data_IF_216578038015
#
_entry.id   IF_216578038015
#
_cell.length_a   1.000
_cell.length_b   1.000
_cell.length_c   1.000
_cell.angle_alpha   90.00
_cell.angle_beta   90.00
_cell.angle_gamma   90.00
#
_symmetry.space_group_name_H-M   'P 1'
#
loop_
_entity.id
_entity.type
_entity.pdbx_description
1 polymer ?
#
# COMPACT_ATOMS: atom_id res chain seq x y z
N UNK A 1 -16.30 6.78 -48.36
CA UNK A 1 -16.10 7.97 -48.28
C UNK A 1 -16.86 8.39 -46.43
N UNK A 2 -16.62 8.08 -45.76
CA UNK A 2 -16.45 8.48 -44.18
C UNK A 2 -15.80 9.07 -43.40
N UNK A 3 -16.35 10.28 -42.91
CA UNK A 3 -15.83 11.19 -42.39
C UNK A 3 -15.02 11.14 -41.08
N UNK A 4 -13.90 11.90 -40.69
CA UNK A 4 -13.31 11.69 -39.77
C UNK A 4 -13.92 12.43 -38.34
N UNK A 5 -14.80 11.57 -37.43
CA UNK A 5 -14.98 12.47 -36.52
C UNK A 5 -13.75 12.63 -35.28
N UNK A 6 -13.76 13.99 -35.97
CA UNK A 6 -12.24 14.96 -34.71
C UNK A 6 -13.18 14.80 -33.75
N UNK A 7 -13.08 14.18 -32.70
CA UNK A 7 -13.22 14.52 -31.06
C UNK A 7 -11.97 14.46 -30.44
N UNK A 8 -10.78 14.61 -30.77
CA UNK A 8 -9.61 14.90 -30.42
C UNK A 8 -9.95 15.60 -28.58
N UNK A 9 -10.09 14.81 -27.95
CA UNK A 9 -10.58 15.16 -26.25
C UNK A 9 -9.22 15.35 -25.96
N UNK A 10 -8.88 16.52 -25.41
CA UNK A 10 -7.38 17.26 -25.08
C UNK A 10 -6.41 16.26 -24.48
N UNK A 11 -5.91 15.72 -25.19
CA UNK A 11 -4.95 14.08 -24.23
C UNK A 11 -4.01 14.98 -23.50
N UNK A 12 -4.93 14.89 -22.22
CA UNK A 12 -4.13 15.92 -20.93
C UNK A 12 -2.97 14.85 -20.59
N UNK A 13 -1.86 14.39 -21.36
CA UNK A 13 -0.94 14.00 -20.71
C UNK A 13 0.03 13.20 -22.57
N UNK A 14 1.31 12.48 -22.00
CA UNK A 14 2.31 12.02 -23.01
C UNK A 14 1.98 10.81 -22.65
N UNK A 15 1.21 9.67 -24.14
CA UNK A 15 1.22 9.10 -24.39
C UNK A 15 -0.01 8.48 -23.99
N UNK A 16 -0.20 6.74 -23.50
CA UNK A 16 -1.59 6.26 -23.19
C UNK A 16 -0.67 6.04 -21.38
N UNK A 17 -2.18 5.96 -20.46
CA UNK A 17 -2.27 5.46 -19.41
C UNK A 17 -1.72 4.63 -19.09
N UNK A 18 -0.50 4.29 -18.35
CA UNK A 18 0.68 2.86 -18.21
C UNK A 18 1.27 2.75 -16.86
N UNK A 19 1.55 1.83 -16.08
CA UNK A 19 2.19 1.65 -14.72
C UNK A 19 3.00 2.39 -14.69
N UNK A 20 4.06 2.29 -16.19
CA UNK A 20 5.45 3.32 -15.92
C UNK A 20 5.30 4.58 -14.77
N UNK A 21 4.01 5.12 -15.56
CA UNK A 21 3.65 6.77 -14.86
C UNK A 21 3.92 6.57 -13.58
N UNK A 22 2.84 5.24 -13.11
CA UNK A 22 2.60 5.22 -11.44
C UNK A 22 4.08 5.02 -10.92
N UNK A 23 5.19 4.18 -11.61
CA UNK A 23 6.46 4.03 -11.18
C UNK A 23 7.40 5.32 -10.90
N UNK A 24 7.14 5.80 -11.78
CA UNK A 24 7.92 7.43 -11.76
C UNK A 24 7.91 8.16 -10.46
N UNK A 25 6.83 8.31 -10.48
CA UNK A 25 6.10 9.18 -9.36
C UNK A 25 6.21 8.48 -8.08
N UNK A 26 6.25 7.30 -7.78
CA UNK A 26 6.28 7.01 -6.24
C UNK A 26 7.92 6.76 -6.42
N UNK A 27 9.21 5.98 -7.52
CA UNK A 27 9.89 6.51 -7.50
C UNK A 27 10.50 8.11 -6.66
N UNK A 28 10.16 8.99 -7.45
CA UNK A 28 10.91 10.78 -7.30
C UNK A 28 10.41 11.04 -5.97
N UNK A 29 9.07 10.28 -5.69
CA UNK A 29 8.35 11.20 -3.92
C UNK A 29 9.21 10.17 -2.89
N UNK A 30 9.44 9.07 -3.02
CA UNK A 30 9.64 8.19 -2.27
C UNK A 30 11.49 8.53 -1.92
N UNK A 31 12.11 8.85 -3.44
CA UNK A 31 13.20 9.24 -3.08
C UNK A 31 13.81 10.26 -2.70
N UNK A 32 13.00 11.23 -3.03
CA UNK A 32 13.17 12.92 -2.46
C UNK A 32 12.95 12.74 -1.03
N UNK A 33 11.46 12.14 -0.22
CA UNK A 33 12.15 11.55 1.16
C UNK A 33 12.90 10.98 1.86
N UNK A 34 13.43 10.09 0.99
CA UNK A 34 14.34 9.41 1.88
C UNK A 34 15.87 9.94 1.80
N UNK A 35 15.88 10.76 0.72
CA UNK A 35 17.50 11.82 1.18
C UNK A 35 17.41 12.40 2.14
N UNK A 36 16.65 13.13 2.67
CA UNK A 36 15.67 14.24 3.62
C UNK A 36 16.16 13.16 5.06
N UNK A 37 16.57 12.21 4.92
CA UNK A 37 16.44 11.00 6.43
C UNK A 37 17.61 11.80 7.62
N UNK A 38 18.76 11.92 6.89
CA UNK A 38 20.00 12.63 8.04
C UNK A 38 19.66 14.02 8.47
N UNK A 39 19.06 15.23 7.20
CA UNK A 39 19.00 16.60 7.39
C UNK A 39 17.64 16.75 8.34
N UNK A 40 16.60 15.91 8.17
CA UNK A 40 15.26 15.90 8.82
C UNK A 40 15.55 15.59 10.41
N UNK A 41 16.65 14.19 10.70
CA UNK A 41 16.73 14.33 11.91
C UNK A 41 17.72 15.37 12.96
N UNK A 42 18.74 15.75 12.02
CA UNK A 42 19.44 16.70 12.48
C UNK A 42 18.30 18.45 12.86
N UNK A 43 17.94 18.77 11.89
CA UNK A 43 16.69 19.56 12.44
C UNK A 43 15.99 19.76 13.26
N UNK A 44 15.15 18.31 13.30
CA UNK A 44 14.69 18.01 14.03
C UNK A 44 15.21 17.97 15.81
N UNK A 45 16.82 17.51 16.02
CA UNK A 45 17.32 18.02 17.62
C UNK A 45 17.57 19.55 17.68
N UNK A 46 17.92 20.22 16.28
CA UNK A 46 18.22 21.46 16.55
C UNK A 46 16.53 22.47 16.93
N UNK A 47 15.31 22.07 16.55
CA UNK A 47 14.25 22.85 16.86
C UNK A 47 13.48 21.84 18.18
N UNK A 48 13.79 21.25 18.55
CA UNK A 48 13.26 20.42 20.06
C UNK A 48 14.21 19.57 20.62
N UNK A 49 15.50 20.37 20.89
CA UNK A 49 16.63 19.34 21.97
C UNK A 49 16.08 18.66 23.06
N UNK A 50 15.26 19.54 23.76
CA UNK A 50 14.90 18.63 25.05
C UNK A 50 14.14 17.52 24.78
N UNK A 51 13.51 17.73 23.90
CA UNK A 51 11.85 16.44 23.69
C UNK A 51 12.16 15.76 21.80
N UNK A 52 12.85 16.08 21.31
CA UNK A 52 13.79 15.46 20.22
C UNK A 52 12.28 14.41 19.76
N UNK A 53 12.71 13.48 20.39
CA UNK A 53 11.74 11.94 19.91
C UNK A 53 10.25 12.11 20.35
N UNK A 54 9.80 12.65 21.44
CA UNK A 54 8.44 13.24 21.86
C UNK A 54 7.97 13.54 20.23
N UNK A 55 8.58 14.87 20.09
CA UNK A 55 7.89 15.58 18.88
C UNK A 55 7.56 14.66 17.61
N UNK A 56 8.92 14.01 17.35
CA UNK A 56 9.02 13.33 16.39
C UNK A 56 7.37 12.52 16.29
N UNK A 57 7.71 11.95 17.32
CA UNK A 57 6.21 11.21 17.83
C UNK A 57 5.06 11.70 17.86
N UNK A 58 4.80 12.93 18.21
CA UNK A 58 3.22 13.50 18.24
C UNK A 58 3.64 13.79 16.58
N UNK A 59 4.31 14.39 15.71
CA UNK A 59 4.18 15.04 14.15
C UNK A 59 3.82 13.44 13.73
N UNK A 60 4.65 12.34 13.59
CA UNK A 60 4.21 11.36 12.46
C UNK A 60 2.99 10.72 12.76
N UNK A 61 2.56 10.82 14.27
CA UNK A 61 1.41 10.12 14.77
C UNK A 61 0.22 11.15 14.45
N UNK A 62 0.36 12.48 14.31
CA UNK A 62 -1.20 13.46 13.49
C UNK A 62 -0.69 13.20 12.44
N UNK A 63 -0.14 12.77 11.54
CA UNK A 63 0.20 12.70 9.99
C UNK A 63 0.01 11.21 9.79
N UNK A 64 0.14 10.26 10.35
CA UNK A 64 -0.65 8.73 10.48
C UNK A 64 -2.15 9.04 10.39
N UNK A 65 -2.34 9.39 11.20
CA UNK A 65 -4.00 9.51 12.12
C UNK A 65 -4.79 10.22 11.09
N UNK A 66 -4.17 11.07 9.92
CA UNK A 66 -5.07 12.27 9.04
C UNK A 66 -5.29 11.01 7.90
N UNK A 67 -3.88 10.75 8.05
CA UNK A 67 -3.42 9.97 6.72
C UNK A 67 -4.52 8.80 6.63
N UNK A 68 -4.94 7.84 8.10
CA UNK A 68 -5.52 7.06 8.48
C UNK A 68 -7.18 6.94 7.87
N UNK A 69 -7.28 8.72 8.30
CA UNK A 69 -8.79 9.08 7.94
C UNK A 69 -8.89 9.98 6.49
N UNK A 70 -8.34 10.11 5.94
CA UNK A 70 -8.34 10.74 4.59
C UNK A 70 -8.00 9.41 3.75
N UNK A 71 -7.27 8.19 3.83
CA UNK A 71 -7.08 7.47 2.67
C UNK A 71 -8.16 7.07 2.28
N UNK A 72 -9.15 6.19 3.02
CA UNK A 72 -10.57 6.45 1.53
C UNK A 72 -11.75 6.96 1.15
N UNK A 73 -11.22 8.21 1.98
CA UNK A 73 -11.77 9.37 1.73
C UNK A 73 -11.93 10.02 0.60
N UNK A 74 -10.09 9.80 0.02
CA UNK A 74 -9.25 10.79 -1.00
C UNK A 74 -9.33 9.69 -2.16
N UNK A 75 -9.59 8.27 -1.96
CA UNK A 75 -9.86 7.11 -2.54
C UNK A 75 -10.94 7.17 -3.20
N UNK A 76 -12.28 7.34 -2.68
CA UNK A 76 -13.87 7.94 -3.02
C UNK A 76 -13.41 8.45 -3.96
N UNK A 77 -13.23 9.80 -3.98
CA UNK A 77 -13.14 10.96 -4.10
C UNK A 77 -12.17 11.05 -5.59
N UNK A 78 -11.58 10.46 -5.63
CA UNK A 78 -10.34 10.09 -6.89
C UNK A 78 -11.12 9.17 -8.01
N UNK A 79 -11.94 8.50 -7.49
CA UNK A 79 -12.95 7.53 -8.80
C UNK A 79 -13.99 8.81 -8.93
N UNK A 80 -14.65 9.49 -8.98
CA UNK A 80 -15.04 10.58 -9.07
C UNK A 80 -14.72 11.86 -9.78
N UNK A 81 -13.72 12.41 -9.65
CA UNK A 81 -12.91 13.75 -10.33
C UNK A 81 -12.07 13.38 -10.75
N UNK A 82 -11.50 12.50 -10.81
CA UNK A 82 -10.03 11.94 -11.33
C UNK A 82 -8.82 11.49 -10.91
N UNK A 83 -8.55 10.41 -11.52
CA UNK A 83 -7.08 9.67 -10.81
C UNK A 83 -5.70 10.96 -10.62
N UNK A 84 -6.05 11.39 -11.91
CA UNK A 84 -4.80 12.67 -12.20
C UNK A 84 -4.78 13.46 -11.53
N UNK A 85 -5.90 14.20 -11.32
CA UNK A 85 -5.99 15.32 -10.42
C UNK A 85 -5.70 15.65 -9.04
N UNK A 86 -5.86 13.90 -8.32
CA UNK A 86 -6.11 13.79 -6.67
C UNK A 86 -4.57 12.63 -6.41
N UNK A 87 -3.92 12.61 -7.77
CA UNK A 87 -2.87 11.97 -7.66
C UNK A 87 -1.58 13.31 -7.36
N UNK A 88 -1.52 14.31 -8.03
CA UNK A 88 -1.25 16.00 -8.07
C UNK A 88 -1.24 16.29 -6.77
N UNK A 89 -2.70 16.46 -6.23
CA UNK A 89 -2.90 16.92 -5.04
C UNK A 89 -2.16 16.15 -4.12
N UNK A 90 -2.50 14.88 -4.08
CA UNK A 90 -1.54 14.10 -2.68
C UNK A 90 -0.42 14.45 -2.92
N UNK A 91 0.58 14.51 -4.36
CA UNK A 91 2.27 14.87 -3.89
C UNK A 91 2.47 15.76 -3.67
N UNK A 92 1.68 17.15 -4.48
CA UNK A 92 2.00 18.64 -3.99
C UNK A 92 2.28 18.45 -2.65
N UNK A 93 1.06 18.22 -1.61
CA UNK A 93 0.92 18.55 -0.27
C UNK A 93 2.13 17.71 0.20
N UNK A 94 2.23 16.26 0.19
CA UNK A 94 3.48 15.15 0.48
C UNK A 94 4.70 16.12 0.02
N UNK A 95 4.58 17.03 -0.60
CA UNK A 95 5.96 17.89 -0.85
C UNK A 95 6.28 19.07 -0.76
N UNK A 96 5.48 19.65 -0.55
CA UNK A 96 5.37 21.13 -0.16
C UNK A 96 6.36 21.20 1.14
N UNK A 97 6.39 20.18 2.61
CA UNK A 97 7.01 20.47 3.43
C UNK A 97 8.64 20.99 3.44
N UNK A 98 9.03 20.06 2.30
CA UNK A 98 10.42 19.78 1.91
C UNK A 98 11.28 21.50 2.34
N UNK A 99 10.70 22.49 1.28
CA UNK A 99 11.33 23.29 1.16
C UNK A 99 11.62 24.33 2.63
N UNK A 100 10.38 23.77 3.19
CA UNK A 100 10.33 24.40 4.84
C UNK A 100 11.38 23.79 5.80
N UNK A 101 11.80 22.83 5.29
CA UNK A 101 12.73 22.38 6.04
C UNK A 101 14.26 23.13 6.38
N UNK A 102 14.47 24.10 5.50
CA UNK A 102 15.58 25.20 5.87
C UNK A 102 14.95 27.03 5.85
N UNK A 103 13.70 26.95 5.69
CA UNK A 103 12.93 27.95 5.69
C UNK A 103 12.85 28.67 6.60
N UNK A 104 11.83 27.64 7.80
CA UNK A 104 11.27 27.98 9.04
C UNK A 104 10.78 26.38 9.05
N UNK A 105 11.61 25.54 10.24
CA UNK A 105 11.72 24.56 10.36
C UNK A 105 10.35 24.39 11.48
N UNK A 106 9.80 25.81 12.33
CA UNK A 106 8.30 25.44 12.85
C UNK A 106 7.43 25.18 11.74
N UNK A 107 7.09 25.81 10.31
CA UNK A 107 6.38 25.50 9.39
C UNK A 107 6.50 24.13 9.00
N UNK A 108 7.74 23.84 8.76
CA UNK A 108 7.95 22.41 8.33
C UNK A 108 7.26 21.31 8.65
N UNK A 109 7.77 21.40 10.03
CA UNK A 109 7.03 20.38 11.19
C UNK A 109 5.17 20.92 11.06
N UNK A 110 4.85 21.84 11.45
CA UNK A 110 3.58 21.90 10.99
C UNK A 110 2.88 21.59 9.77
N UNK A 111 3.35 21.87 8.60
CA UNK A 111 2.90 21.20 7.13
C UNK A 111 3.04 19.57 6.86
N UNK A 112 4.13 19.19 7.59
CA UNK A 112 4.55 17.55 7.66
C UNK A 112 3.26 16.78 8.62
N UNK A 113 3.03 17.41 9.77
CA UNK A 113 1.83 16.84 10.41
C UNK A 113 0.54 16.98 9.59
N UNK A 114 0.30 18.61 9.11
CA UNK A 114 -1.24 18.68 7.98
C UNK A 114 -1.04 17.57 6.72
N UNK A 115 0.03 17.51 6.32
CA UNK A 115 -0.09 16.78 4.89
C UNK A 115 -0.41 15.09 5.10
N UNK A 116 -0.19 14.98 6.10
CA UNK A 116 -1.17 13.39 6.76
C UNK A 116 -2.59 13.59 5.79
N UNK A 117 -3.43 14.56 5.98
CA UNK A 117 -4.50 14.62 5.15
C UNK A 117 -4.80 14.25 3.98
N UNK A 118 -3.34 14.08 3.13
CA UNK A 118 -3.38 13.98 1.72
C UNK A 118 -2.17 13.10 1.72
N UNK A 119 -1.71 12.53 2.45
CA UNK A 119 -0.41 11.32 2.60
C UNK A 119 -1.19 10.34 2.14
N UNK A 120 -1.71 9.82 1.06
CA UNK A 120 -2.30 8.67 0.58
C UNK A 120 -2.17 8.28 -0.72
N UNK A 121 -1.03 8.52 -1.01
CA UNK A 121 -0.71 8.44 -2.52
C UNK A 121 -0.44 7.04 -3.20
N UNK A 122 -0.34 6.46 -2.16
CA UNK A 122 -0.23 4.46 -2.68
C UNK A 122 -1.92 4.28 -2.78
N UNK A 123 -2.86 4.91 -2.16
CA UNK A 123 -4.00 4.52 -2.85
C UNK A 123 -4.92 4.67 -3.96
N UNK A 124 -4.60 6.34 -4.21
CA UNK A 124 -4.56 6.76 -5.51
C UNK A 124 -3.37 6.07 -6.74
N UNK A 125 -2.42 5.77 -6.76
CA UNK A 125 -1.41 5.33 -7.42
C UNK A 125 -1.96 3.81 -7.47
N UNK A 126 -2.59 3.00 -6.73
CA UNK A 126 -3.07 1.68 -7.09
C UNK A 126 -3.82 1.03 -7.54
N UNK A 127 -5.25 2.53 -7.38
CA UNK A 127 -6.19 2.46 -8.14
C UNK A 127 -5.79 3.20 -9.84
N UNK A 128 -5.04 3.66 -9.66
CA UNK A 128 -5.00 4.39 -11.06
C UNK A 128 -4.16 3.42 -12.01
N UNK A 129 -3.01 2.17 -11.04
CA UNK A 129 -2.74 1.10 -11.59
C UNK A 129 -3.68 -0.14 -12.07
N UNK A 130 -4.75 -0.14 -11.51
CA UNK A 130 -5.74 -1.26 -11.59
C UNK A 130 -6.88 -0.53 -12.95
N UNK A 131 -6.90 0.68 -13.39
CA UNK A 131 -8.26 1.28 -14.18
C UNK A 131 -7.16 1.48 -15.22
N UNK A 132 -5.74 1.03 -15.48
CA UNK A 132 -4.52 1.13 -16.63
C UNK A 132 -4.40 -0.86 -17.33
N UNK A 133 -4.42 -1.23 -16.41
CA UNK A 133 -4.21 -3.29 -16.01
C UNK A 133 -5.31 -3.86 -15.98
N UNK A 134 -4.85 -4.99 -16.75
CA UNK A 134 -5.76 -5.78 -17.40
C UNK A 134 -5.69 -6.63 -15.92
N UNK A 135 -6.75 -7.34 -15.31
CA UNK A 135 -7.45 -8.19 -13.82
C UNK A 135 -5.94 -8.83 -13.91
N UNK A 136 -5.47 -10.25 -14.95
CA UNK A 136 -4.78 -11.07 -14.78
C UNK A 136 -3.02 -9.96 -14.65
N UNK A 137 -2.90 -9.15 -14.90
CA UNK A 137 -1.45 -8.66 -14.99
C UNK A 137 -1.44 -7.43 -14.07
N UNK A 138 -2.46 -6.82 -13.22
CA UNK A 138 -2.69 -6.17 -12.05
C UNK A 138 -1.35 -6.58 -11.04
N UNK A 139 -1.60 -7.87 -10.35
CA UNK A 139 -0.90 -8.27 -9.53
C UNK A 139 0.80 -7.89 -9.87
N UNK A 140 1.31 -8.22 -11.00
CA UNK A 140 2.65 -7.50 -11.43
C UNK A 140 2.56 -6.08 -11.43
N UNK A 141 1.53 -5.34 -11.87
CA UNK A 141 1.76 -4.34 -11.38
C UNK A 141 2.13 -3.31 -10.51
N UNK A 142 1.18 -4.32 -9.04
CA UNK A 142 1.44 -4.20 -7.84
C UNK A 142 2.58 -4.18 -7.11
N UNK A 143 3.25 -5.18 -7.90
CA UNK A 143 4.42 -5.70 -7.60
C UNK A 143 5.39 -4.50 -8.13
N UNK A 144 5.25 -4.36 -9.34
CA UNK A 144 6.49 -3.24 -9.73
C UNK A 144 6.53 -2.13 -8.78
N UNK A 145 5.15 -1.43 -8.68
CA UNK A 145 4.81 0.14 -7.87
C UNK A 145 6.04 -0.64 -6.62
N UNK A 146 5.66 -1.13 -5.75
CA UNK A 146 5.95 -2.00 -4.41
C UNK A 146 7.68 -1.88 -4.88
N UNK A 147 7.99 -2.37 -5.37
CA UNK A 147 9.61 -2.71 -5.29
C UNK A 147 10.18 -1.35 -6.06
N UNK A 148 9.39 -0.92 -6.85
CA UNK A 148 10.28 0.73 -6.97
C UNK A 148 9.84 1.56 -5.54
N UNK A 149 9.09 1.50 -5.07
CA UNK A 149 9.01 2.30 -3.53
C UNK A 149 10.20 1.70 -2.78
N UNK A 150 10.07 0.54 -2.85
CA UNK A 150 11.17 -0.57 -1.73
C UNK A 150 12.80 -0.15 -2.31
N UNK A 151 13.10 0.05 -3.65
CA UNK A 151 13.91 0.59 -4.08
C UNK A 151 14.40 1.98 -4.01
N UNK A 152 13.59 2.76 -3.93
CA UNK A 152 13.58 4.10 -3.64
C UNK A 152 14.12 4.41 -1.65
N UNK A 153 14.00 3.85 -0.75
CA UNK A 153 13.86 3.87 0.26
C UNK A 153 15.15 3.22 0.67
N UNK A 154 15.87 2.10 0.08
CA UNK A 154 16.93 1.36 0.06
C UNK A 154 18.40 2.20 -0.54
N UNK A 155 17.75 3.39 -2.04
CA UNK A 155 19.15 3.79 -2.75
C UNK A 155 19.33 5.04 -1.81
N UNK A 156 18.06 6.24 -1.49
CA UNK A 156 17.79 7.09 -1.37
C UNK A 156 18.81 8.14 0.35
N UNK A 157 18.43 6.98 1.45
CA UNK A 157 18.81 7.43 2.81
C UNK A 157 20.61 7.38 2.73
N UNK A 158 21.10 6.60 1.93
CA UNK A 158 22.65 6.24 1.45
C UNK A 158 22.96 7.43 0.46
N UNK A 159 22.49 7.29 0.02
CA UNK A 159 23.04 8.76 -1.18
C UNK A 159 22.39 10.03 -0.46
N UNK A 160 21.40 10.26 0.25
CA UNK A 160 21.43 11.25 1.12
C UNK A 160 22.64 11.78 2.31
N UNK A 161 23.11 10.41 3.12
CA UNK A 161 23.77 10.93 3.93
C UNK A 161 24.77 10.72 3.54
N UNK A 162 26.06 10.67 2.09
CA UNK A 162 26.78 10.88 1.28
C UNK A 162 26.72 11.78 1.12
N UNK A 163 25.63 12.81 0.68
CA UNK A 163 25.58 14.28 0.23
C UNK A 163 25.76 15.05 0.92
N UNK A 164 25.16 14.54 2.46
CA UNK A 164 25.08 15.22 3.70
C UNK A 164 26.64 15.49 4.36
N UNK A 165 27.56 14.19 4.17
CA UNK A 165 28.89 14.08 4.83
C UNK A 165 29.57 14.87 3.44
N UNK A 166 29.60 14.89 2.81
CA UNK A 166 30.54 15.90 1.32
C UNK A 166 30.60 16.85 1.61
N UNK A 167 29.00 17.62 1.45
CA UNK A 167 28.17 18.91 0.41
C UNK A 167 27.57 19.51 1.80
N UNK A 168 27.09 19.14 2.59
CA UNK A 168 26.33 19.66 3.59
C UNK A 168 24.53 19.21 3.75
N UNK A 169 24.18 19.20 4.88
CA UNK A 169 22.81 19.29 4.74
C UNK A 169 21.78 19.96 3.71
N UNK A 170 22.28 21.30 3.48
CA UNK A 170 21.50 22.15 2.70
C UNK A 170 21.72 21.81 1.21
N UNK A 171 22.82 21.80 0.47
CA UNK A 171 22.26 20.67 -0.69
C UNK A 171 21.69 19.54 -0.94
N UNK A 172 21.60 18.66 0.45
CA UNK A 172 20.34 17.63 0.47
C UNK A 172 19.00 17.73 0.24
N UNK A 173 19.10 19.50 1.26
CA UNK A 173 17.26 19.76 0.87
C UNK A 173 17.14 20.51 -0.49
N UNK A 174 17.78 21.04 -1.12
CA UNK A 174 17.88 21.31 -2.31
C UNK A 174 17.47 20.52 -3.17
N UNK A 175 18.53 19.41 -3.15
CA UNK A 175 18.31 18.23 -4.42
C UNK A 175 17.08 17.46 -4.02
N UNK A 176 16.83 17.45 -2.82
CA UNK A 176 15.51 16.76 -2.73
C UNK A 176 14.14 17.49 -3.17
N UNK A 177 13.99 19.49 -3.10
CA UNK A 177 13.28 19.80 -3.42
C UNK A 177 13.07 19.93 -5.11
N UNK A 178 14.24 20.05 -5.62
CA UNK A 178 14.18 19.45 -7.30
C UNK A 178 13.71 18.64 -7.80
N UNK A 179 13.69 17.58 -7.18
CA UNK A 179 13.14 15.82 -7.17
C UNK A 179 12.08 15.62 -7.27
N UNK A 180 11.56 16.28 -5.89
CA UNK A 180 10.07 17.29 -5.53
C UNK A 180 9.30 17.87 -6.47
N UNK A 181 9.56 18.99 -6.56
CA UNK A 181 8.76 19.45 -7.98
C UNK A 181 8.61 19.06 -9.23
N UNK A 182 10.24 18.23 -9.76
CA UNK A 182 10.30 17.79 -11.27
C UNK A 182 9.09 16.16 -11.27
N UNK A 183 9.06 15.76 -9.84
CA UNK A 183 7.44 15.23 -9.76
C UNK A 183 6.52 15.64 -9.57
N UNK A 184 6.24 17.02 -9.44
CA UNK A 184 4.58 17.48 -9.69
C UNK A 184 4.74 18.23 -11.09
N UNK A 185 5.95 18.24 -11.86
CA UNK A 185 6.37 18.38 -13.14
C UNK A 185 5.69 17.71 -13.99
N UNK A 186 5.94 16.31 -13.58
CA UNK A 186 6.01 14.85 -14.26
C UNK A 186 4.14 14.58 -14.22
N UNK A 187 3.91 14.14 -12.69
CA UNK A 187 2.26 14.82 -12.70
C UNK A 187 1.77 15.41 -13.59
N UNK A 188 1.81 16.77 -13.97
CA UNK A 188 1.10 17.80 -14.23
C UNK A 188 1.45 17.58 -16.35
N UNK A 189 2.88 17.19 -16.64
CA UNK A 189 2.71 17.07 -17.86
C UNK A 189 2.53 16.03 -19.19
N UNK A 190 3.08 14.76 -18.08
CA UNK A 190 3.65 13.72 -18.51
C UNK A 190 2.12 12.18 -18.42
N UNK A 191 1.21 12.46 -17.25
CA UNK A 191 0.62 11.78 -16.67
C UNK A 191 -0.60 11.80 -17.02
N UNK A 192 -0.91 10.79 -17.97
CA UNK A 192 -2.55 11.20 -18.27
C UNK A 192 -3.59 10.75 -17.19
N UNK A 193 -4.67 11.19 -17.69
CA UNK A 193 -6.10 10.48 -16.62
C UNK A 193 -6.10 8.97 -17.15
N UNK A 194 -6.30 8.05 -16.38
CA UNK A 194 -6.79 6.87 -16.40
C UNK A 194 -8.23 7.03 -16.09
N UNK A 195 -9.02 7.08 -15.98
CA UNK A 195 -10.74 7.03 -15.73
C UNK A 195 -10.95 7.55 -17.11
N UNK A 196 -12.09 5.94 -17.81
CA UNK A 196 -12.74 6.75 -18.65
C UNK A 196 -13.56 8.22 -19.06
N UNK A 197 -13.66 8.59 -20.37
CA UNK A 197 -14.55 9.75 -19.93
C UNK A 197 -16.40 9.53 -20.15
N UNK A 198 -16.50 7.65 -20.34
CA UNK A 198 -18.14 7.74 -19.78
C UNK A 198 -18.49 7.83 -17.81
N UNK A 199 -17.03 6.97 -17.37
CA UNK A 199 -17.25 7.29 -15.96
C UNK A 199 -17.36 8.72 -15.45
N UNK A 200 -16.94 9.82 -16.78
CA UNK A 200 -16.64 10.76 -16.65
C UNK A 200 -18.08 12.17 -16.96
N UNK A 201 -18.79 11.42 -16.73
CA UNK A 201 -20.24 11.92 -17.10
C UNK A 201 -20.91 12.16 -15.81
N UNK A 202 -20.48 13.59 -15.46
CA UNK A 202 -21.46 14.88 -14.48
C UNK A 202 -20.62 15.95 -14.39
N UNK A 203 -19.06 15.53 -15.18
CA UNK A 203 -18.53 16.78 -14.44
C UNK A 203 -18.11 18.25 -15.08
N UNK A 204 -19.07 18.01 -16.14
CA UNK A 204 -18.78 19.59 -16.86
C UNK A 204 -19.80 19.93 -17.52
N UNK A 205 -20.66 20.32 -16.74
CA UNK A 205 -21.87 20.83 -16.99
C UNK A 205 -23.29 20.85 -16.94
N UNK A 206 -23.22 19.18 -16.10
CA UNK A 206 -24.78 18.84 -15.64
C UNK A 206 -23.95 18.85 -13.99
N UNK A 207 -25.54 18.82 -13.57
CA UNK A 207 -25.59 19.55 -12.07
C UNK A 207 -25.20 18.34 -11.37
N UNK A 208 -23.90 18.51 -10.58
CA UNK A 208 -23.37 17.36 -10.03
C UNK A 208 -24.42 16.83 -8.95
N UNK A 209 -25.26 15.74 -8.98
CA UNK A 209 -26.47 15.39 -8.30
C UNK A 209 -25.26 14.57 -6.75
N UNK A 210 -24.89 15.62 -6.01
CA UNK A 210 -24.21 15.45 -4.61
C UNK A 210 -24.61 13.90 -3.86
N UNK A 211 -25.68 13.28 -4.86
CA UNK A 211 -26.65 12.15 -4.01
C UNK A 211 -25.57 10.46 -4.56
N UNK A 212 -24.80 10.92 -5.66
CA UNK A 212 -24.04 9.75 -7.02
C UNK A 212 -22.69 9.66 -6.57
N UNK A 213 -22.06 11.38 -6.19
CA UNK A 213 -20.83 11.07 -5.67
C UNK A 213 -20.30 11.40 -4.27
N UNK A 214 -21.06 11.01 -3.45
CA UNK A 214 -21.31 10.77 -1.99
C UNK A 214 -20.25 9.60 -1.44
N UNK A 215 -18.60 9.82 -1.10
CA UNK A 215 -17.70 9.00 -0.92
C UNK A 215 -18.19 7.95 0.29
N UNK A 216 -18.84 8.80 1.00
CA UNK A 216 -19.48 8.23 2.85
C UNK A 216 -20.37 7.02 2.14
N UNK A 217 -21.24 7.43 1.41
CA UNK A 217 -21.79 5.78 0.69
C UNK A 217 -21.14 5.14 0.22
N UNK A 218 -20.29 5.03 -0.82
CA UNK A 218 -19.35 4.57 -1.50
C UNK A 218 -18.72 3.96 -0.33
N UNK A 219 -18.14 4.63 0.57
CA UNK A 219 -17.08 3.99 1.85
C UNK A 219 -18.30 2.96 2.44
N UNK A 220 -19.14 3.38 3.15
CA UNK A 220 -20.27 2.40 3.52
C UNK A 220 -20.80 1.11 2.56
N UNK A 221 -20.83 1.07 1.64
CA UNK A 221 -21.34 0.19 0.69
C UNK A 221 -19.91 -1.27 0.31
N UNK A 222 -19.00 -0.70 0.14
CA UNK A 222 -17.60 -1.48 0.31
C UNK A 222 -17.24 -2.10 2.06
N UNK A 223 -17.47 -1.46 2.98
CA UNK A 223 -17.34 -1.77 4.03
C UNK A 223 -18.12 -2.42 4.55
N UNK A 224 -19.07 -2.74 4.09
CA UNK A 224 -20.28 -3.55 3.99
C UNK A 224 -20.42 -5.10 3.48
N UNK A 225 -19.69 -5.32 2.30
CA UNK A 225 -19.13 -6.71 1.44
C UNK A 225 -18.12 -6.93 2.50
N UNK A 226 -18.57 -8.29 2.97
CA UNK A 226 -18.05 -9.22 3.84
C UNK A 226 -16.56 -9.66 3.29
N UNK A 227 -16.42 -9.88 2.33
CA UNK A 227 -15.07 -10.18 1.54
C UNK A 227 -13.77 -9.01 1.50
N UNK A 228 -14.24 -8.03 1.47
CA UNK A 228 -13.48 -6.78 1.60
C UNK A 228 -13.22 -6.31 3.09
N UNK A 229 -13.91 -6.71 3.86
CA UNK A 229 -14.01 -6.76 5.18
C UNK A 229 -13.14 -7.76 5.63
N UNK A 230 -12.96 -9.07 5.48
CA UNK A 230 -12.36 -9.71 5.68
C UNK A 230 -10.79 -9.45 5.20
N UNK A 231 -10.38 -9.02 4.48
CA UNK A 231 -9.21 -8.53 3.67
C UNK A 231 -8.74 -7.23 4.14
N UNK A 232 -9.79 -6.63 5.03
CA UNK A 232 -9.25 -5.56 5.83
C UNK A 232 -8.97 -5.47 7.16
N UNK A 233 -9.70 -6.74 7.90
CA UNK A 233 -8.77 -7.96 8.97
C UNK A 233 -8.21 -8.26 8.82
N UNK A 234 -7.64 -8.92 7.93
CA UNK A 234 -6.29 -9.75 7.42
C UNK A 234 -5.12 -8.61 7.44
N UNK A 235 -5.39 -7.25 6.42
CA UNK A 235 -4.54 -6.11 6.91
C UNK A 235 -4.53 -5.86 8.03
N UNK A 236 -5.43 -5.42 8.98
CA UNK A 236 -4.98 -4.98 10.10
C UNK A 236 -4.04 -5.96 10.67
N UNK A 237 -4.47 -7.31 10.93
CA UNK A 237 -3.98 -8.20 11.75
C UNK A 237 -2.41 -8.39 11.19
N UNK A 238 -2.15 -8.24 9.80
CA UNK A 238 -0.66 -8.67 10.05
C UNK A 238 -0.23 -7.29 9.80
N UNK A 239 -0.60 -5.96 9.22
CA UNK A 239 0.12 -5.01 8.92
C UNK A 239 0.71 -4.32 10.72
N UNK A 240 -0.08 -4.40 11.63
CA UNK A 240 -0.15 -4.13 13.34
C UNK A 240 1.39 -4.65 13.45
N UNK A 241 1.81 -6.21 13.78
CA UNK A 241 2.65 -6.44 14.07
C UNK A 241 3.81 -6.13 13.26
N UNK A 242 3.85 -6.13 12.01
CA UNK A 242 4.64 -5.21 10.86
C UNK A 242 5.07 -4.52 11.15
N UNK A 243 4.89 -3.20 11.33
CA UNK A 243 5.26 -1.70 11.64
C UNK A 243 5.22 -1.87 13.14
N UNK A 244 4.92 -2.33 14.11
CA UNK A 244 5.35 -2.37 15.28
C UNK A 244 7.02 -2.79 15.20
N UNK A 245 7.17 -3.94 14.45
CA UNK A 245 8.71 -4.93 13.98
C UNK A 245 9.64 -3.55 13.43
N UNK A 246 9.10 -2.74 12.76
CA UNK A 246 10.10 -2.51 11.98
C UNK A 246 10.39 -0.86 13.02
N UNK A 247 9.51 -0.42 14.36
CA UNK A 247 10.11 0.33 15.11
C UNK A 247 10.84 -0.20 15.78
N UNK A 248 10.80 -1.12 16.01
CA UNK A 248 11.95 -1.71 17.22
C UNK A 248 12.73 -2.36 16.67
N UNK A 249 13.03 -3.22 15.69
CA UNK A 249 14.31 -4.28 14.96
C UNK A 249 15.36 -3.74 14.83
N UNK A 250 15.73 -2.15 14.45
CA UNK A 250 16.96 -2.30 14.11
C UNK A 250 17.33 -1.52 15.80
N UNK A 251 16.82 -1.30 16.83
CA UNK A 251 17.16 -1.46 18.24
C UNK A 251 17.42 -2.80 18.92
N UNK A 252 16.40 -3.68 18.38
CA UNK A 252 17.03 -4.86 18.82
C UNK A 252 18.26 -5.77 18.51
N UNK A 253 18.33 -5.28 17.10
CA UNK A 253 19.52 -5.88 16.37
C UNK A 253 20.92 -5.26 17.33
N UNK A 254 20.86 -4.21 17.36
CA UNK A 254 21.97 -3.30 17.78
C UNK A 254 22.22 -3.48 19.38
N UNK A 255 20.96 -4.17 20.03
CA UNK A 255 20.86 -4.23 21.32
C UNK A 255 21.34 -5.62 22.37
N UNK A 256 20.44 -6.44 21.27
CA UNK A 256 20.50 -7.94 21.73
C UNK A 256 21.61 -9.08 20.91
N UNK A 257 21.59 -8.57 19.79
CA UNK A 257 22.49 -9.41 18.68
C UNK A 257 23.95 -8.52 18.30
N UNK A 258 23.78 -7.46 19.21
CA UNK A 258 25.64 -6.61 18.93
C UNK A 258 25.66 -6.60 17.92
N UNK A 259 24.67 -6.11 16.39
CA UNK A 259 25.21 -5.67 15.54
C UNK A 259 25.77 -4.05 15.18
N UNK A 260 26.71 -4.04 14.90
CA UNK A 260 27.10 -2.71 14.48
C UNK A 260 26.45 -1.93 13.56
N UNK A 261 26.48 -0.51 14.05
CA UNK A 261 26.06 0.06 13.09
C UNK A 261 26.02 -0.03 11.31
N UNK A 262 27.14 -0.36 10.86
CA UNK A 262 27.56 -0.97 9.76
C UNK A 262 26.81 -1.89 9.44
N UNK A 263 26.69 -2.88 9.98
CA UNK A 263 26.11 -4.16 9.73
C UNK A 263 24.44 -3.90 9.48
N UNK A 264 24.28 -3.07 11.07
CA UNK A 264 22.79 -3.16 10.47
C UNK A 264 22.29 -1.97 8.68
N UNK A 265 22.94 -1.17 9.03
CA UNK A 265 23.43 -0.49 7.67
C UNK A 265 23.45 -1.87 6.06
N UNK A 266 24.11 -2.78 6.24
CA UNK A 266 24.72 -3.50 5.38
C UNK A 266 22.86 -4.92 5.35
N UNK A 267 22.91 -4.44 6.46
CA UNK A 267 21.48 -5.57 6.55
C UNK A 267 20.18 -5.01 6.20
N UNK A 268 20.06 -3.95 6.19
CA UNK A 268 18.96 -3.03 5.35
C UNK A 268 19.15 -2.90 3.87
N UNK A 269 20.55 -2.47 3.60
CA UNK A 269 20.47 -2.70 2.10
C UNK A 269 20.25 -4.06 1.48
N UNK A 270 20.67 -5.25 1.96
CA UNK A 270 20.45 -6.95 1.42
C UNK A 270 18.99 -7.35 1.40
N UNK A 271 18.40 -6.68 2.67
CA UNK A 271 17.38 -7.52 3.09
C UNK A 271 16.41 -6.53 1.97
N UNK A 272 16.80 -5.06 1.71
CA UNK A 272 16.13 -4.09 0.38
C UNK A 272 15.93 -4.86 -0.54
N UNK A 273 17.31 -4.76 -1.18
CA UNK A 273 17.55 -5.69 -2.74
C UNK A 273 16.68 -6.66 -2.77
N UNK A 274 16.54 -7.84 -1.89
CA UNK A 274 15.93 -9.19 -1.66
C UNK A 274 14.40 -8.73 -1.81
N UNK A 275 13.92 -7.50 -1.20
CA UNK A 275 12.79 -7.47 -1.48
C UNK A 275 12.29 -6.89 -2.84
N UNK A 276 13.40 -6.41 -3.53
CA UNK A 276 12.63 -5.53 -4.69
C UNK A 276 13.00 -6.82 -5.40
N UNK A 277 13.62 -7.73 -5.57
CA UNK A 277 13.82 -9.21 -6.20
C UNK A 277 12.09 -9.78 -5.85
N UNK A 278 12.05 -9.98 -4.75
CA UNK A 278 10.89 -10.39 -4.10
C UNK A 278 9.53 -10.55 -5.08
N UNK A 279 9.45 -9.22 -4.90
CA UNK A 279 8.31 -8.27 -5.67
C UNK A 279 7.77 -7.72 -6.57
N UNK A 280 9.25 -7.99 -7.91
CA UNK A 280 9.21 -8.13 -8.81
C UNK A 280 8.61 -9.72 -9.83
N UNK A 281 10.11 -10.22 -9.44
CA UNK A 281 10.41 -11.61 -9.56
C UNK A 281 9.29 -12.92 -9.07
N UNK A 282 9.50 -12.58 -7.86
CA UNK A 282 8.77 -14.03 -7.15
C UNK A 282 6.87 -13.53 -6.92
N UNK A 283 6.98 -12.46 -6.58
CA UNK A 283 5.07 -12.15 -6.65
C UNK A 283 4.52 -12.01 -8.30
N UNK A 284 5.17 -11.98 -9.34
CA UNK A 284 4.64 -12.29 -10.61
C UNK A 284 4.55 -13.81 -10.34
N UNK A 285 5.75 -14.81 -10.47
CA UNK A 285 5.78 -16.44 -10.76
C UNK A 285 4.50 -16.74 -9.42
N UNK A 286 4.25 -16.23 -8.39
CA UNK A 286 3.12 -17.04 -7.19
C UNK A 286 1.88 -16.78 -7.94
N UNK A 287 2.12 -15.16 -7.89
CA UNK A 287 0.57 -14.97 -8.54
C UNK A 287 0.09 -15.50 -9.88
N UNK A 288 0.76 -16.00 -10.19
CA UNK A 288 0.61 -16.59 -12.09
C UNK A 288 -0.09 -18.36 -11.35
N UNK A 289 0.94 -19.08 -10.65
CA UNK A 289 0.77 -20.43 -10.34
C UNK A 289 0.04 -20.84 -8.93
N UNK A 290 0.04 -20.37 -8.28
CA UNK A 290 -1.16 -20.11 -6.75
C UNK A 290 -2.16 -19.67 -6.88
N UNK A 291 -2.27 -18.42 -7.42
CA UNK A 291 -3.51 -17.13 -7.44
C UNK A 291 -3.67 -16.38 -6.30
N UNK A 292 -4.10 -15.17 -6.41
CA UNK A 292 -4.14 -14.61 -5.31
C UNK A 292 -4.21 -14.61 -4.12
N UNK A 293 -5.40 -15.20 -3.39
CA UNK A 293 -5.36 -15.68 -2.07
C UNK A 293 -4.57 -16.68 -1.62
N UNK A 294 -3.83 -17.57 -1.87
CA UNK A 294 -3.08 -18.47 -1.88
C UNK A 294 -1.38 -17.55 -1.65
N UNK A 295 -1.53 -16.77 -2.38
CA UNK A 295 -0.34 -16.04 -2.66
C UNK A 295 0.19 -15.15 -1.71
N UNK A 296 -1.44 -14.21 -0.74
CA UNK A 296 -1.37 -13.90 0.49
C UNK A 296 -1.34 -14.55 1.50
N UNK A 297 -1.90 -15.48 1.41
CA UNK A 297 -1.57 -16.74 2.48
C UNK A 297 0.43 -17.75 2.43
N UNK A 298 0.50 -17.21 1.51
CA UNK A 298 1.69 -17.73 1.25
C UNK A 298 2.72 -16.54 2.00
N UNK A 299 2.48 -15.70 1.61
CA UNK A 299 2.89 -14.19 2.48
C UNK A 299 3.04 -14.15 4.00
N UNK A 300 1.80 -14.04 4.05
CA UNK A 300 2.04 -14.49 5.90
C UNK A 300 2.65 -15.61 6.57
N UNK A 301 2.45 -16.34 5.58
CA UNK A 301 3.17 -17.73 6.29
C UNK A 301 4.76 -17.45 6.38
N UNK A 302 5.22 -16.91 5.58
CA UNK A 302 6.67 -15.91 5.74
C UNK A 302 6.59 -15.24 6.69
N UNK A 303 5.73 -13.95 6.65
CA UNK A 303 5.44 -13.65 8.11
C UNK A 303 5.42 -14.07 9.44
N UNK A 304 4.94 -14.97 9.62
CA UNK A 304 4.70 -16.14 10.78
C UNK A 304 6.18 -15.97 11.07
N UNK A 305 6.68 -16.82 9.84
CA UNK A 305 7.69 -17.87 9.95
C UNK A 305 8.68 -16.55 10.36
N UNK A 306 9.23 -15.47 9.60
CA UNK A 306 10.02 -14.41 10.61
C UNK A 306 10.00 -13.52 11.86
N UNK A 307 8.75 -13.43 11.97
CA UNK A 307 8.25 -13.29 12.64
C UNK A 307 8.59 -14.13 13.93
N UNK A 308 8.19 -15.46 14.30
CA UNK A 308 8.89 -16.51 14.95
C UNK A 308 10.59 -16.77 14.95
N UNK A 309 11.22 -16.48 14.11
CA UNK A 309 12.40 -16.58 14.30
C UNK A 309 13.09 -15.62 14.80
N UNK A 310 12.90 -14.49 14.40
CA UNK A 310 13.22 -12.97 15.33
C UNK A 310 13.19 -13.20 16.69
N UNK A 311 11.73 -13.61 17.17
CA UNK A 311 11.48 -13.95 18.63
C UNK A 311 12.44 -14.93 19.12
N UNK A 312 12.90 -16.14 18.71
CA UNK A 312 14.00 -17.16 18.80
C UNK A 312 15.39 -16.55 18.42
N UNK A 313 15.61 -16.00 17.68
CA UNK A 313 17.02 -15.91 17.61
C UNK A 313 17.97 -15.64 18.44
N UNK A 314 18.72 -16.06 18.81
CA UNK A 314 19.89 -15.56 19.61
C UNK A 314 21.59 -15.96 18.47
N UNK A 315 21.60 -15.71 17.48
CA UNK A 315 22.63 -15.68 16.67
C UNK A 315 22.52 -14.85 15.83
N UNK A 316 23.63 -14.14 15.25
CA UNK A 316 23.57 -13.24 13.98
C UNK A 316 23.18 -13.43 12.84
N UNK A 317 23.50 -14.85 12.22
CA UNK A 317 23.19 -15.61 11.30
C UNK A 317 21.85 -15.63 11.00
N UNK A 318 21.46 -15.76 12.28
CA UNK A 318 19.46 -16.51 12.65
C UNK A 318 18.76 -15.63 11.93
N UNK A 319 19.51 -13.96 12.67
CA UNK A 319 19.21 -12.57 12.12
C UNK A 319 19.17 -12.50 10.24
N UNK A 320 20.08 -12.96 9.44
CA UNK A 320 20.62 -12.73 8.62
C UNK A 320 19.57 -13.71 7.58
N UNK A 321 19.23 -15.12 7.91
CA UNK A 321 18.47 -15.71 7.96
C UNK A 321 16.88 -15.47 7.78
N UNK A 322 16.43 -14.66 9.26
CA UNK A 322 15.15 -14.07 8.88
C UNK A 322 14.76 -13.07 8.09
N UNK A 323 15.27 -12.46 7.81
CA UNK A 323 15.75 -11.19 7.33
C UNK A 323 15.31 -11.29 5.47
N UNK A 324 15.97 -12.84 4.98
CA UNK A 324 15.63 -12.95 3.87
C UNK A 324 14.16 -13.75 3.58
N UNK A 325 13.98 -14.50 4.92
CA UNK A 325 12.38 -14.54 5.33
C UNK A 325 11.37 -12.91 5.29
N UNK A 326 12.42 -12.17 5.42
CA UNK A 326 11.46 -11.06 6.02
C UNK A 326 11.32 -10.39 4.42
N UNK A 327 12.44 -10.86 3.61
CA UNK A 327 12.09 -9.86 1.98
C UNK A 327 11.22 -11.08 1.08
N UNK A 328 10.87 -12.24 1.02
CA UNK A 328 9.90 -12.99 0.81
C UNK A 328 8.53 -12.48 1.32
N UNK A 329 8.16 -11.99 2.75
CA UNK A 329 6.88 -11.80 3.18
C UNK A 329 6.81 -10.28 2.70
N UNK A 330 7.52 -9.55 1.89
CA UNK A 330 6.96 -8.30 1.84
C UNK A 330 5.83 -8.25 0.28
N UNK A 331 5.78 -9.30 -0.17
CA UNK A 331 5.14 -9.28 -1.19
C UNK A 331 3.60 -9.11 -0.50
N UNK A 332 3.66 -9.43 0.39
CA UNK A 332 2.13 -9.64 1.26
C UNK A 332 1.21 -8.51 0.39
N UNK A 333 1.67 -7.49 0.80
CA UNK A 333 1.30 -6.10 0.27
C UNK A 333 1.10 -5.86 -0.88
N UNK A 334 1.27 -5.83 -2.14
CA UNK A 334 0.78 -5.63 -3.39
C UNK A 334 -0.32 -7.10 -3.97
N UNK A 335 0.18 -8.32 -2.98
CA UNK A 335 -0.50 -9.52 -2.85
C UNK A 335 -2.18 -9.31 -2.60
N UNK A 336 -2.18 -8.46 -1.64
CA UNK A 336 -3.27 -8.06 -1.22
C UNK A 336 -4.17 -6.95 -1.83
N UNK A 337 -3.27 -6.05 -2.29
CA UNK A 337 -3.93 -4.96 -3.32
C UNK A 337 -4.08 -5.55 -4.37
N UNK A 338 -3.42 -6.32 -5.17
CA UNK A 338 -4.18 -7.42 -6.44
C UNK A 338 -5.45 -8.03 -5.89
N UNK A 339 -5.90 -8.95 -4.63
CA UNK A 339 -7.17 -9.41 -4.06
C UNK A 339 -8.44 -8.53 -4.13
N UNK A 340 -7.86 -7.48 -3.00
CA UNK A 340 -9.12 -6.24 -3.12
C UNK A 340 -9.39 -5.63 -4.19
N UNK A 341 -8.46 -5.62 -5.20
CA UNK A 341 -8.65 -4.98 -6.81
C UNK A 341 -10.27 -5.55 -7.81
N UNK A 342 -9.26 -7.39 -7.47
CA UNK A 342 -10.27 -7.97 -8.18
C UNK A 342 -12.04 -8.13 -7.59
N UNK A 343 -11.89 -8.11 -6.31
CA UNK A 343 -13.07 -8.21 -5.11
C UNK A 343 -13.89 -7.32 -5.96
N UNK A 344 -12.88 -5.75 -5.62
CA UNK A 344 -14.35 -4.65 -6.11
C UNK A 344 -14.61 -4.15 -7.77
N UNK A 345 -15.10 -3.48 -7.58
CA UNK A 345 -16.19 -3.17 -9.03
C UNK A 345 -15.37 -2.07 -9.40
N UNK A 346 -15.00 -1.84 -10.81
CA UNK A 346 -13.92 -0.84 -11.32
C UNK A 346 -13.95 0.54 -10.98
N UNK A 347 -15.67 1.25 -10.98
CA UNK A 347 -15.94 2.11 -10.24
C UNK A 347 -15.70 2.45 -8.72
N UNK A 348 -14.82 1.23 -8.13
CA UNK A 348 -14.68 1.60 -6.70
C UNK A 348 -13.15 1.47 -6.46
N UNK A 349 -12.55 1.40 -6.83
CA UNK A 349 -11.08 1.07 -6.85
C UNK A 349 -10.18 1.86 -5.78
N UNK A 350 -10.14 3.31 -5.95
CA UNK A 350 -9.85 4.45 -5.42
C UNK A 350 -10.09 3.92 -3.47
N UNK A 351 -11.85 3.63 -3.57
CA UNK A 351 -12.23 3.40 -2.43
C UNK A 351 -11.42 2.31 -1.48
N UNK A 352 -11.14 1.35 -2.30
CA UNK A 352 -10.44 -0.28 -1.82
C UNK A 352 -9.22 -0.25 -1.48
N UNK A 353 -8.59 0.63 -2.21
CA UNK A 353 -7.01 1.00 -1.89
C UNK A 353 -7.05 1.92 -0.94
N UNK A 354 -8.07 3.07 -1.18
CA UNK A 354 -7.81 3.63 0.86
C UNK A 354 -8.09 2.81 1.40
N UNK A 355 -8.56 1.62 1.54
CA UNK A 355 -9.46 1.08 2.80
C UNK A 355 -7.92 0.44 3.65
N UNK A 356 -7.18 -0.20 2.52
CA UNK A 356 -6.28 -1.19 3.06
C UNK A 356 -4.93 -0.36 2.97
N UNK A 357 -4.41 1.38 2.53
CA UNK A 357 -3.42 1.74 2.65
C UNK A 357 -3.84 2.69 3.85
N UNK A 358 -4.83 3.34 4.07
CA UNK A 358 -5.66 3.40 5.37
C UNK A 358 -4.74 2.98 6.97
N UNK A 359 -5.83 1.79 6.62
CA UNK A 359 -5.10 0.42 7.72
C UNK A 359 -3.78 0.48 7.51
N UNK A 360 -2.70 0.37 7.02
CA UNK A 360 -1.67 0.07 7.29
C UNK A 360 -0.73 1.47 7.56
N UNK A 361 -1.48 2.81 6.82
CA UNK A 361 -1.62 3.97 7.89
C UNK A 361 -2.07 4.15 9.74
N UNK A 362 -2.72 3.42 9.79
CA UNK A 362 -2.99 3.31 10.93
C UNK A 362 -1.79 2.92 12.42
N UNK A 363 -2.14 1.51 11.14
CA UNK A 363 -1.09 0.40 11.76
C UNK A 363 0.60 1.15 11.83
N UNK A 364 0.88 2.24 11.32
CA UNK A 364 2.03 2.98 11.46
C UNK A 364 2.27 3.85 13.18
N UNK A 365 1.24 3.55 13.49
CA UNK A 365 1.20 4.61 14.44
C UNK A 365 1.07 3.62 15.91
N UNK A 366 -0.17 2.75 15.33
CA UNK A 366 -0.61 1.70 16.64
C UNK A 366 0.45 0.49 16.62
N UNK A 367 1.32 -0.11 15.86
CA UNK A 367 1.93 -0.68 16.18
C UNK A 367 3.31 -0.79 16.51
N UNK A 368 4.30 0.38 16.69
CA UNK A 368 5.02 0.47 17.47
C UNK A 368 4.21 1.06 18.86
N UNK A 369 3.15 1.94 19.06
CA UNK A 369 2.70 1.58 20.63
C UNK A 369 2.77 0.21 21.41
N UNK A 370 2.16 -0.33 20.25
CA UNK A 370 1.60 -1.76 20.88
C UNK A 370 2.92 -2.34 21.48
N UNK A 371 4.11 -2.39 20.21
CA UNK A 371 5.40 -3.09 20.50
C UNK A 371 6.32 -2.32 21.46
N UNK A 372 6.32 -0.96 21.88
CA UNK A 372 6.85 -0.40 23.11
C UNK A 372 6.36 -0.72 24.37
N UNK A 373 5.23 -0.81 24.99
CA UNK A 373 4.15 -1.35 25.64
C UNK A 373 4.61 -2.93 25.95
N UNK A 374 4.98 -3.73 24.67
CA UNK A 374 4.87 -5.08 25.07
C UNK A 374 6.63 -5.23 25.76
N UNK A 375 7.43 -4.45 25.17
CA UNK A 375 9.07 -4.16 25.75
C UNK A 375 8.71 -3.37 26.88
N UNK A 376 8.16 -2.53 27.12
CA UNK A 376 7.83 -1.99 28.76
C UNK A 376 7.80 -3.06 30.02
N UNK A 377 6.45 -4.12 29.44
CA UNK A 377 5.89 -5.00 30.09
C UNK A 377 6.89 -6.42 30.27
N UNK A 378 7.63 -6.55 29.29
CA UNK A 378 8.46 -7.70 29.28
C UNK A 378 10.19 -7.32 30.29
N UNK A 379 10.14 -6.00 30.87
CA UNK A 379 11.53 -5.42 31.41
C UNK A 379 12.41 -5.51 30.54
N UNK A 380 11.96 -5.29 29.12
CA UNK A 380 13.63 -4.94 28.12
C UNK A 380 13.92 -3.46 28.49
N UNK A 381 14.17 -3.37 29.86
CA UNK A 381 14.20 -1.72 30.27
C UNK A 381 15.71 -1.65 29.26
N UNK A 382 16.21 -0.44 28.51
CA UNK A 382 17.31 -0.01 28.13
C UNK A 382 17.57 0.59 28.97
N UNK A 383 18.21 0.13 30.28
CA UNK A 383 18.58 0.83 31.16
C UNK A 383 20.39 1.05 31.40
N UNK A 384 20.98 0.52 30.37
CA UNK A 384 22.09 0.75 30.28
C UNK A 384 22.40 1.25 29.23
N UNK A 385 21.65 2.85 28.94
CA UNK A 385 22.46 3.38 28.05
C UNK A 385 23.55 4.48 28.24
N UNK A 386 25.23 3.87 28.08
CA UNK A 386 26.20 4.93 28.13
C UNK A 386 25.92 6.14 26.94
N UNK A 387 25.95 7.48 27.40
CA UNK A 387 25.72 8.34 26.76
C UNK A 387 26.69 8.37 25.49
N UNK A 388 26.39 8.89 24.45
CA UNK A 388 26.43 8.50 23.02
C UNK A 388 28.51 9.43 22.98
N UNK A 389 29.20 8.68 23.13
CA UNK A 389 30.90 9.00 22.97
C UNK A 389 31.17 9.14 21.78
N UNK A 390 31.21 10.42 21.13
CA UNK A 390 31.80 10.66 19.91
C UNK A 390 33.00 10.39 19.65
N UNK A 391 33.66 9.19 19.60
CA UNK A 391 35.10 9.20 18.62
C UNK A 391 35.06 7.52 17.89
N UNK A 392 35.23 8.21 16.99
CA UNK A 392 35.89 6.95 15.87
C UNK A 392 37.46 6.55 16.08
N UNK A 393 36.60 5.30 17.75
CA UNK A 393 37.83 4.12 17.84
C UNK A 393 37.46 3.36 18.04
N UNK A 394 37.38 2.09 17.74
CA UNK A 394 37.26 0.75 17.86
C UNK A 394 36.94 0.39 19.45
N UNK A 395 35.58 0.18 19.20
CA UNK A 395 34.72 -0.55 20.59
C UNK A 395 35.60 -1.73 21.12
N UNK A 396 35.99 -1.30 22.47
CA UNK A 396 36.22 -2.92 23.30
C UNK A 396 34.89 -3.01 23.32
N UNK A 397 34.81 -4.99 23.13
CA UNK A 397 33.60 -5.52 23.65
C UNK A 397 32.99 -5.27 25.09
N UNK A 398 31.38 -4.88 25.32
CA UNK A 398 31.15 -5.17 26.70
C UNK A 398 31.28 -6.01 27.19
N UNK A 399 31.86 -6.28 28.59
CA UNK A 399 32.30 -7.50 29.29
C UNK A 399 30.96 -7.61 30.54
N UNK A 400 30.12 -7.88 29.80
CA UNK A 400 29.00 -8.04 30.78
C UNK A 400 28.81 -9.41 31.34
N UNK A 401 28.75 -9.74 32.49
CA UNK A 401 28.76 -11.47 33.18
C UNK A 401 27.16 -11.52 32.75
N UNK A 402 27.04 -13.38 33.28
CA UNK A 402 25.84 -13.95 32.18
C UNK A 402 25.00 -13.88 33.86
N UNK A 403 24.06 -12.59 33.71
CA UNK A 403 22.87 -12.15 34.91
C UNK A 403 21.64 -12.57 34.13
N UNK A 404 20.57 -13.80 33.94
CA UNK A 404 19.28 -13.84 33.48
C UNK A 404 19.24 -13.41 31.98
N UNK A 405 19.50 -14.60 31.43
CA UNK A 405 18.92 -14.37 29.72
C UNK A 405 17.39 -14.76 29.93
N UNK A 406 16.94 -13.80 29.39
CA UNK A 406 15.48 -13.78 29.40
C UNK A 406 15.31 -15.30 28.19
N UNK A 407 14.10 -16.02 28.56
CA UNK A 407 13.83 -17.38 27.99
C UNK A 407 13.77 -17.21 26.90
N UNK A 408 13.36 -16.27 26.11
CA UNK A 408 12.87 -15.47 25.24
C UNK A 408 13.06 -14.34 24.34
N UNK A 409 14.38 -14.05 24.04
CA UNK A 409 15.32 -13.06 23.66
C UNK A 409 14.49 -11.34 23.01
N UNK A 410 12.99 -12.50 21.96
CA UNK A 410 11.97 -10.96 21.65
C UNK A 410 10.56 -11.62 21.51
N UNK A 411 9.98 -11.46 22.68
CA UNK A 411 8.66 -11.41 23.02
C UNK A 411 7.59 -11.01 22.60
N UNK A 412 7.98 -9.81 21.97
CA UNK A 412 7.01 -8.99 20.58
C UNK A 412 6.87 -9.70 19.61
N UNK A 413 8.14 -9.77 19.28
CA UNK A 413 7.80 -10.47 17.69
C UNK A 413 7.43 -12.13 17.83
N UNK A 414 7.15 -12.85 19.14
CA UNK A 414 6.44 -13.78 18.75
C UNK A 414 5.05 -13.47 19.20
N UNK A 415 4.32 -12.50 19.81
CA UNK A 415 3.14 -12.04 19.73
C UNK A 415 2.88 -11.61 18.74
N UNK A 416 3.78 -10.76 17.36
CA UNK A 416 3.46 -10.43 16.34
C UNK A 416 3.42 -11.86 15.64
N UNK A 417 3.72 -13.26 15.35
CA UNK A 417 3.69 -14.03 14.77
C UNK A 417 2.42 -14.71 15.13
N UNK A 418 1.81 -14.53 16.80
CA UNK A 418 0.85 -15.35 16.73
C UNK A 418 -0.65 -14.69 16.51
N UNK A 419 -0.22 -13.15 16.42
CA UNK A 419 -1.31 -11.90 15.71
C UNK A 419 -1.29 -12.14 14.23
N UNK A 420 -0.06 -13.09 13.45
CA UNK A 420 -0.38 -12.96 12.03
C UNK A 420 -0.86 -14.49 11.81
N UNK A 421 -0.63 -15.41 13.04
CA UNK A 421 -1.70 -16.45 12.89
C UNK A 421 -3.11 -16.19 12.67
N UNK A 422 -3.51 -15.47 13.33
CA UNK A 422 -5.03 -14.95 13.64
C UNK A 422 -5.19 -14.33 11.89
N UNK A 423 -4.39 -13.91 11.08
CA UNK A 423 -4.77 -12.83 10.35
C UNK A 423 -4.71 -13.98 9.30
N UNK A 424 -3.99 -14.96 9.09
CA UNK A 424 -4.05 -15.94 8.07
C UNK A 424 -4.98 -17.14 8.42
N UNK A 425 -5.47 -17.21 9.33
CA UNK A 425 -6.79 -17.67 9.80
C UNK A 425 -7.94 -17.36 9.00
N UNK A 426 -8.01 -15.96 9.25
CA UNK A 426 -9.17 -15.05 8.43
C UNK A 426 -8.59 -14.97 7.38
N UNK A 427 -7.93 -15.02 6.60
CA UNK A 427 -7.69 -15.19 5.42
C UNK A 427 -7.92 -16.24 4.77
N UNK A 428 -8.08 -17.18 5.16
CA UNK A 428 -8.27 -18.59 4.50
C UNK A 428 -10.04 -18.15 4.28
N UNK A 429 -10.61 -17.89 5.39
CA UNK A 429 -12.14 -17.94 4.96
C UNK A 429 -12.31 -16.47 3.99
N UNK A 430 -11.46 -15.83 3.02
CA UNK A 430 -11.83 -14.86 1.56
C UNK A 430 -12.41 -15.54 1.07
N UNK A 431 -13.32 -15.86 0.13
CA UNK A 431 -14.31 -16.56 -0.87
C UNK A 431 -13.30 -16.31 -2.19
N UNK A 432 -12.53 -17.03 -2.70
CA UNK A 432 -12.03 -17.60 -3.99
C UNK A 432 -13.34 -17.20 -4.83
N UNK A 433 -13.35 -15.84 -5.88
CA UNK A 433 -14.33 -15.58 -6.91
C UNK A 433 -13.65 -16.50 -7.62
N UNK A 434 -14.61 -17.49 -8.86
CA UNK A 434 -14.49 -18.79 -9.73
C UNK A 434 -13.71 -17.99 -10.84
N UNK A 435 -12.55 -18.46 -11.00
CA UNK A 435 -11.99 -18.01 -12.77
C UNK A 435 -12.99 -18.00 -13.50
N UNK A 436 -13.04 -17.27 -13.86
CA UNK A 436 -14.35 -16.87 -15.35
C UNK A 436 -13.45 -18.16 -16.26
N UNK A 437 -14.08 -19.51 -16.07
CA UNK A 437 -14.03 -20.48 -16.87
C UNK A 437 -14.99 -19.75 -18.11
N UNK A 438 -14.41 -19.81 -19.60
CA UNK A 438 -14.85 -19.49 -20.55
C UNK A 438 -16.37 -20.17 -20.63
N UNK A 439 -17.19 -18.89 -21.14
CA UNK A 439 -18.63 -19.14 -21.20
C UNK A 439 -18.97 -20.15 -22.27
N UNK A 440 -19.14 -21.68 -22.10
CA UNK A 440 -19.95 -22.24 -23.45
C UNK A 440 -20.42 -23.44 -23.08
N UNK A 441 -21.96 -23.13 -22.33
CA UNK A 441 -22.70 -23.80 -21.67
C UNK A 441 -24.47 -23.22 -22.16
N UNK A 442 -24.97 -23.01 -23.07
CA UNK A 442 -25.97 -22.92 -24.01
C UNK A 442 -27.29 -22.81 -23.34
N UNK A 443 -27.71 -21.52 -23.29
CA UNK A 443 -29.14 -21.21 -23.71
C UNK A 443 -30.00 -22.11 -24.20
N UNK A 444 -30.10 -23.11 -23.69
CA UNK A 444 -31.75 -23.87 -23.86
C UNK A 444 -32.62 -23.08 -23.25
N UNK A 445 -33.29 -21.83 -24.08
CA UNK A 445 -34.57 -21.72 -23.84
C UNK A 445 -35.27 -22.70 -23.87
N UNK A 446 -35.91 -23.17 -22.84
CA UNK A 446 -37.23 -24.07 -22.56
C UNK A 446 -38.60 -23.29 -22.23
N UNK A 447 -39.50 -23.16 -23.57
CA UNK A 447 -40.64 -22.26 -23.42
C UNK A 447 -41.53 -23.55 -22.80
N UNK A 448 -41.99 -23.45 -21.59
CA UNK A 448 -43.05 -23.74 -20.89
C UNK A 448 -44.23 -22.90 -21.36
N UNK A 449 -45.19 -22.83 -22.08
CA UNK A 449 -45.97 -22.03 -21.99
C UNK A 449 -47.38 -23.33 -21.95
N UNK A 450 -47.75 -22.95 -20.35
CA UNK A 450 -49.55 -23.63 -19.86
C UNK A 450 -50.17 -22.57 -18.55
N UNK A 451 -50.98 -22.32 -19.15
CA UNK A 451 -52.24 -22.08 -18.79
C UNK A 451 -53.78 -21.60 -19.09
N UNK A 452 -54.45 -22.66 -19.54
CA UNK A 452 -56.04 -22.40 -19.54
C UNK A 452 -56.93 -21.02 -20.47
N UNK A 453 -58.17 -21.26 -20.20
CA UNK A 453 -59.12 -22.65 -20.13
C UNK A 453 -60.45 -22.57 -21.74
N UNK A 454 -61.12 -23.65 -21.70
CA UNK A 454 -62.10 -24.34 -22.28
C UNK A 454 -62.85 -23.49 -23.57
N UNK A 455 -63.65 -23.88 -24.13
CA UNK A 455 -65.13 -23.70 -24.62
C UNK A 455 -65.02 -24.57 -26.32
N UNK A 456 -66.17 -25.52 -25.78
CA UNK A 456 -66.84 -26.36 -27.34
C UNK A 456 -67.82 -25.21 -27.73
N UNK A 457 -68.12 -25.45 -29.18
CA UNK A 457 -69.30 -25.53 -30.07
C UNK A 457 -68.83 -26.09 -31.33
N UNK A 458 -69.38 -26.63 -31.82
CA UNK A 458 -69.88 -27.38 -33.46
C UNK A 458 -70.18 -26.47 -34.67
N UNK A 459 -69.13 -26.53 -36.05
CA UNK A 459 -69.89 -26.38 -36.99
C UNK A 459 -69.51 -27.61 -37.79
N UNK A 460 -70.42 -28.50 -38.32
CA UNK A 460 -69.33 -29.27 -39.45
C UNK A 460 -70.06 -28.25 -41.28
N UNK A 461 -69.60 -29.31 -41.72
CA UNK A 461 -70.26 -29.53 -43.35
C UNK A 461 -69.31 -30.22 -44.41
N UNK A 462 -69.54 -31.27 -44.71
CA UNK A 462 -69.05 -32.14 -45.47
C UNK A 462 -69.11 -31.58 -46.89
N UNK A 463 -68.18 -32.20 -48.32
CA UNK A 463 -68.68 -31.59 -49.64
C UNK A 463 -69.85 -32.90 -50.09
N UNK A 464 -70.66 -33.34 -50.67
CA UNK A 464 -71.16 -33.32 -51.85
C UNK A 464 -72.34 -33.24 -52.84
N UNK A 465 -72.02 -32.84 -53.93
CA UNK A 465 -72.69 -33.22 -55.30
C UNK A 465 -74.35 -32.96 -54.97
N UNK A 466 -74.77 -31.93 -56.05
CA UNK A 466 -75.89 -32.11 -56.80
C UNK A 466 -75.74 -32.10 -58.79
N UNK A 467 -76.41 -33.03 -59.12
CA UNK A 467 -76.32 -32.73 -60.70
C UNK A 467 -76.56 -31.87 -61.39
N UNK A 468 -76.37 -31.69 -62.66
CA UNK A 468 -77.14 -31.16 -63.75
C UNK A 468 -76.75 -31.73 -65.44
N UNK A 469 -77.37 -32.35 -65.66
CA UNK A 469 -77.93 -32.59 -66.67
C UNK A 469 -77.03 -32.22 -68.05
N UNK A 470 -76.46 -32.92 -69.14
CA UNK A 470 -77.17 -32.79 -70.56
C UNK A 470 -76.03 -33.56 -71.44
#
# INVERSE_FOLDING_TARGET
>A
MRKDDQHSSLQQGIGRPSVYHAVVVIFLEFFAWGLLTTPMLTVLHETFPQHTFLMNGLIQGVKGLLSFMSAPLIGALSDVWGRRSFLLVTVFFTCAPIPLMRLSPWWYFAMISMSGAFSVTFSVIFAYVADVTDERERSTAYGLVSATFAASLVTSPAIGAYLSAWYGDNLVVLVATLIALADICFILLAVPESLPDKMRLNTWGAPISWEQADPFTSLRKVGQDSTVLLICITVFLSYLPEAGQYSSFFLYLRQVINFSSTTIAVFIGVVGILSIVAQTLFLTLLMRTLGNKNTVLLGLGFQILQLAWYGFGSEPWMMWAAGAVAAMSSITFPAVSALVSQSADPDKQGVVQGMITGIRGLCNGLGPALYGFVFFLFNVELNTMDPIQGDYNIDPLPLHSPTERALIPGPPFLLGACTVVIAFLVALFIPEKPTCSSSSSQLSLSDNDEDTPPTASDEDFEPLLQDSIV
#
